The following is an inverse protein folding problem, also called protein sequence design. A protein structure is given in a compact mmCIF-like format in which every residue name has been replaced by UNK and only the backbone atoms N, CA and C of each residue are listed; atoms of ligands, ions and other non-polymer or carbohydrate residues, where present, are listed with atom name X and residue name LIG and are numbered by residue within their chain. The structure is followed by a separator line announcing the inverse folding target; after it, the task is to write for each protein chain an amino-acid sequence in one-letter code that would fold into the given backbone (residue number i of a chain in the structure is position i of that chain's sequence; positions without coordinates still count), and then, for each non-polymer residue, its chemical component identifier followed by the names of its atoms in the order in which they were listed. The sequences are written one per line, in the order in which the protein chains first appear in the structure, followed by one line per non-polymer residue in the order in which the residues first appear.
data_IF_028974568018
#
_entry.id   IF_028974568018
#
_cell.length_a   1.000
_cell.length_b   1.000
_cell.length_c   1.000
_cell.angle_alpha   90.00
_cell.angle_beta   90.00
_cell.angle_gamma   90.00
#
_symmetry.space_group_name_H-M   'P 1'
#
loop_
_entity.id
_entity.type
_entity.pdbx_description
1 polymer ?
#
# COMPACT_ATOMS: atom_id res chain seq x y z
N UNK A 1 47.40 -20.19 -0.72
CA UNK A 1 46.67 -19.05 -0.26
C UNK A 1 46.49 -18.09 -1.21
N UNK A 2 45.62 -17.80 -2.39
CA UNK A 2 45.03 -16.82 -3.15
C UNK A 2 45.09 -15.65 -2.36
N UNK A 3 45.31 -14.59 -1.69
CA UNK A 3 44.67 -13.21 -1.43
C UNK A 3 43.26 -12.60 -2.50
N UNK A 4 42.49 -12.96 -1.35
CA UNK A 4 41.12 -12.43 -2.09
C UNK A 4 41.48 -10.31 -2.35
N UNK A 5 41.16 -10.12 -2.86
CA UNK A 5 41.42 -8.64 -3.03
C UNK A 5 40.14 -7.78 -2.33
N UNK A 6 40.20 -6.67 -1.22
CA UNK A 6 39.05 -6.08 -0.80
C UNK A 6 38.53 -4.94 -2.24
N UNK A 7 37.51 -5.56 -2.33
CA UNK A 7 36.44 -4.57 -3.30
C UNK A 7 36.14 -3.33 -2.21
N UNK A 8 37.22 -2.21 -3.21
CA UNK A 8 36.82 -1.14 -2.43
C UNK A 8 35.43 -0.39 -2.38
N UNK A 9 34.51 0.31 -1.32
CA UNK A 9 33.49 1.03 -1.44
C UNK A 9 33.06 1.80 -2.89
N UNK A 10 32.60 1.73 -3.64
CA UNK A 10 32.18 2.93 -4.61
C UNK A 10 31.37 3.39 -3.98
N UNK A 11 31.69 4.79 -3.91
CA UNK A 11 30.83 6.00 -2.95
C UNK A 11 30.21 6.18 -3.98
N UNK A 12 28.92 5.81 -3.98
CA UNK A 12 28.12 6.65 -5.08
C UNK A 12 27.13 8.07 -5.06
N UNK A 13 28.38 8.84 -5.42
CA UNK A 13 27.70 10.04 -5.23
C UNK A 13 26.47 10.37 -6.66
N UNK A 14 25.11 9.98 -5.94
CA UNK A 14 23.77 10.27 -7.01
C UNK A 14 23.59 11.63 -6.57
N UNK A 15 24.27 12.45 -7.67
CA UNK A 15 23.61 13.92 -7.31
C UNK A 15 21.94 13.40 -8.11
N UNK A 16 20.94 13.39 -7.67
CA UNK A 16 19.46 13.97 -8.56
C UNK A 16 19.65 15.23 -8.69
N UNK A 17 20.29 14.51 -10.60
CA UNK A 17 20.12 15.72 -11.82
C UNK A 17 18.50 15.90 -11.77
N UNK A 18 18.60 17.88 -10.89
CA UNK A 18 17.25 17.77 -11.07
C UNK A 18 16.41 17.62 -12.55
N UNK A 19 15.41 17.03 -12.21
CA UNK A 19 15.08 16.33 -14.14
C UNK A 19 14.31 17.77 -14.53
N UNK A 20 14.56 18.70 -15.69
CA UNK A 20 14.73 19.82 -16.04
C UNK A 20 13.29 19.87 -17.01
N UNK A 21 13.06 18.77 -17.47
CA UNK A 21 12.04 18.49 -18.61
C UNK A 21 10.88 17.99 -17.66
N UNK A 22 9.90 19.11 -17.76
CA UNK A 22 8.25 18.83 -17.16
C UNK A 22 7.42 17.93 -17.99
N UNK A 23 7.92 17.12 -18.93
CA UNK A 23 7.35 16.27 -19.44
C UNK A 23 7.76 14.64 -19.00
N UNK A 24 8.87 15.42 -18.58
CA UNK A 24 9.43 13.45 -17.68
C UNK A 24 9.38 13.96 -16.43
N UNK A 25 8.25 14.69 -15.65
CA UNK A 25 7.78 15.10 -14.52
C UNK A 25 6.22 14.08 -14.02
N UNK A 26 6.48 12.77 -13.37
CA UNK A 26 5.38 12.27 -12.68
C UNK A 26 5.03 13.06 -11.41
N UNK A 27 3.53 13.38 -11.40
CA UNK A 27 2.42 13.59 -10.42
C UNK A 27 1.64 13.09 -10.05
N UNK A 28 0.97 12.99 -8.87
CA UNK A 28 0.05 12.13 -8.24
C UNK A 28 -0.93 13.03 -8.31
N UNK A 29 -2.22 13.01 -9.29
CA UNK A 29 -3.54 13.32 -9.54
C UNK A 29 -5.01 13.08 -8.27
N UNK A 30 -4.76 12.03 -8.13
CA UNK A 30 -5.40 11.29 -7.38
C UNK A 30 -5.29 10.23 -6.32
N UNK A 31 -5.90 10.08 -4.88
CA UNK A 31 -5.72 9.05 -4.24
C UNK A 31 -6.89 8.53 -3.90
N UNK A 32 -6.94 7.32 -3.76
CA UNK A 32 -7.92 6.04 -3.13
C UNK A 32 -7.81 5.04 -2.14
N UNK A 33 -8.14 4.57 -1.42
CA UNK A 33 -7.80 3.72 -0.67
C UNK A 33 -9.28 3.15 0.14
N UNK A 34 -8.96 1.92 0.61
CA UNK A 34 -9.91 0.66 1.16
C UNK A 34 -8.95 0.69 2.76
N UNK A 35 -9.45 0.93 3.71
CA UNK A 35 -8.90 0.64 4.77
C UNK A 35 -9.38 0.53 6.11
N UNK A 36 -9.00 -0.02 7.16
CA UNK A 36 -9.81 -0.45 8.83
C UNK A 36 -10.35 0.98 9.04
N UNK A 37 -10.19 2.51 8.59
CA UNK A 37 -10.65 3.63 9.20
C UNK A 37 -11.41 4.25 7.57
N UNK A 38 -12.22 3.02 7.39
CA UNK A 38 -12.69 3.50 6.00
C UNK A 38 -12.22 3.71 4.31
N UNK A 39 -13.09 4.07 3.95
CA UNK A 39 -12.81 4.84 2.47
C UNK A 39 -12.43 5.92 2.07
N UNK A 40 -12.09 6.91 2.84
CA UNK A 40 -11.69 8.53 2.55
C UNK A 40 -10.68 8.36 3.08
N UNK A 41 -9.75 9.10 2.17
CA UNK A 41 -8.33 9.15 2.52
C UNK A 41 -8.26 10.55 3.63
N UNK A 42 -9.10 11.36 3.93
CA UNK A 42 -9.18 12.33 4.87
C UNK A 42 -9.49 12.08 5.87
N UNK A 43 -10.35 11.11 6.45
CA UNK A 43 -10.48 10.42 7.66
C UNK A 43 -9.63 9.26 8.23
N UNK A 44 -8.94 8.69 7.20
CA UNK A 44 -7.89 7.91 7.22
C UNK A 44 -6.83 8.56 8.09
N UNK A 45 -6.53 9.75 7.40
CA UNK A 45 -5.06 10.43 7.50
C UNK A 45 -5.35 10.73 8.99
N UNK A 46 -6.92 11.91 9.47
CA UNK A 46 -6.68 11.72 10.72
C UNK A 46 -7.10 10.99 11.70
N UNK A 47 -7.34 9.55 11.61
CA UNK A 47 -7.34 8.95 12.48
C UNK A 47 -6.20 8.28 12.68
N UNK A 48 -5.42 8.39 11.58
CA UNK A 48 -3.34 8.07 11.93
C UNK A 48 -3.04 9.24 13.07
N UNK A 49 -3.48 10.80 12.43
CA UNK A 49 -2.91 11.67 13.27
C UNK A 49 -3.80 11.91 14.67
N UNK A 50 -4.84 11.15 15.13
CA UNK A 50 -5.07 10.83 16.48
C UNK A 50 -4.83 9.54 17.08
N UNK A 51 -3.51 9.01 16.34
CA UNK A 51 -3.37 7.38 17.26
C UNK A 51 -3.96 6.85 17.68
N UNK A 52 -4.99 6.52 16.70
CA UNK A 52 -6.17 5.40 16.64
C UNK A 52 -5.70 3.86 16.73
N UNK A 53 -5.54 3.03 17.39
CA UNK A 53 -5.60 1.62 16.41
C UNK A 53 -6.70 0.61 15.73
N UNK A 54 -6.50 0.18 14.88
CA UNK A 54 -7.61 -0.46 13.88
C UNK A 54 -7.23 -1.71 14.60
N UNK A 55 -6.60 -2.21 15.31
CA UNK A 55 -6.10 -3.94 15.38
C UNK A 55 -6.89 -3.79 16.90
N UNK A 56 -7.87 -5.06 16.02
CA UNK A 56 -8.77 -5.80 17.17
C UNK A 56 -9.15 -6.82 17.34
N UNK A 57 -9.81 -7.65 18.51
CA UNK A 57 -10.36 -9.22 18.09
C UNK A 57 -10.77 -9.45 17.14
N UNK A 58 -9.85 -11.05 16.43
CA UNK A 58 -10.63 -11.22 14.90
C UNK A 58 -12.02 -11.66 14.88
N UNK A 59 -12.71 -11.49 14.60
CA UNK A 59 -14.53 -11.63 14.56
C UNK A 59 -14.95 -12.37 13.04
N UNK A 60 -14.07 -12.16 12.09
CA UNK A 60 -14.39 -12.94 10.77
C UNK A 60 -14.58 -14.16 10.88
N UNK A 61 -14.03 -15.05 11.65
CA UNK A 61 -13.95 -16.30 11.55
C UNK A 61 -14.02 -16.92 13.42
N UNK A 62 -14.33 -17.84 14.09
CA UNK A 62 -13.42 -18.60 15.07
C UNK A 62 -12.19 -18.89 15.70
N UNK A 63 -11.51 -17.72 15.79
CA UNK A 63 -10.14 -17.45 15.77
C UNK A 63 -9.60 -18.32 17.62
N UNK A 64 -10.54 -19.25 18.15
CA UNK A 64 -9.84 -19.46 19.54
C UNK A 64 -9.09 -20.23 19.57
N UNK A 65 -8.61 -21.37 18.37
CA UNK A 65 -7.93 -22.34 18.39
C UNK A 65 -6.38 -22.17 17.62
N UNK A 66 -6.63 -20.19 17.37
CA UNK A 66 -5.17 -20.07 16.90
C UNK A 66 -4.51 -19.21 17.53
N UNK A 67 -2.95 -19.30 17.49
CA UNK A 67 -2.38 -18.47 18.78
C UNK A 67 -2.31 -17.41 18.09
N UNK A 68 -2.62 -16.38 17.21
CA UNK A 68 -2.87 -14.97 16.85
C UNK A 68 -4.67 -14.88 16.70
N UNK A 69 -5.08 -13.76 17.49
CA UNK A 69 -6.55 -13.90 17.60
C UNK A 69 -6.86 -12.33 17.40
N UNK A 70 -5.85 -11.50 17.09
CA UNK A 70 -6.62 -9.80 16.50
C UNK A 70 -5.60 -9.66 15.37
N UNK A 71 -6.14 -8.95 14.85
CA UNK A 71 -5.86 -7.84 13.36
C UNK A 71 -6.67 -7.54 13.01
N UNK A 72 -6.15 -6.41 12.29
CA UNK A 72 -6.87 -4.62 11.57
C UNK A 72 -7.74 -5.34 10.59
N UNK A 73 -9.53 -5.47 11.10
CA UNK A 73 -9.88 -5.79 9.92
C UNK A 73 -10.44 -4.21 9.03
N UNK A 74 -11.30 -4.52 7.94
CA UNK A 74 -11.88 -3.94 7.49
C UNK A 74 -13.52 -4.23 7.45
N UNK A 75 -14.06 -3.53 8.42
CA UNK A 75 -15.75 -4.08 8.47
C UNK A 75 -16.63 -3.19 7.88
N UNK A 76 -17.60 -3.03 7.96
CA UNK A 76 -18.91 -2.58 7.58
C UNK A 76 -18.06 -2.37 5.91
N UNK A 77 -17.47 -2.58 4.50
CA UNK A 77 -17.18 -2.35 3.62
C UNK A 77 -18.51 -2.39 2.84
N UNK A 78 -18.85 -0.81 3.10
CA UNK A 78 -19.40 -0.24 1.42
C UNK A 78 -19.12 -0.41 0.33
N UNK A 79 -19.23 -0.60 -1.07
CA UNK A 79 -18.71 -0.34 -2.63
C UNK A 79 -19.29 0.65 -3.02
N UNK A 80 -20.11 1.53 -2.31
CA UNK A 80 -20.39 2.84 -2.90
C UNK A 80 -20.97 2.93 -4.11
N UNK A 81 -21.82 1.64 -4.78
CA UNK A 81 -22.06 1.73 -5.85
C UNK A 81 -21.51 1.68 -6.92
N UNK A 82 -19.89 1.38 -6.49
CA UNK A 82 -18.94 1.41 -7.94
C UNK A 82 -19.05 -0.05 -8.49
N UNK A 83 -19.61 -0.97 -7.77
CA UNK A 83 -19.39 -2.15 -8.12
C UNK A 83 -21.17 -2.63 -8.88
N UNK A 84 -21.22 -3.62 -9.96
CA UNK A 84 -22.07 -3.44 -9.66
C UNK A 84 -22.54 -4.96 -8.72
N UNK A 85 -23.96 -4.88 -8.16
CA UNK A 85 -24.64 -5.47 -7.59
C UNK A 85 -24.42 -7.20 -7.98
N UNK A 86 -24.01 -7.75 -8.96
CA UNK A 86 -24.17 -8.59 -9.50
C UNK A 86 -22.30 -9.29 -9.28
N UNK A 87 -21.73 -8.58 -9.55
CA UNK A 87 -19.86 -8.92 -9.73
C UNK A 87 -19.99 -8.15 -7.95
N UNK A 88 -20.57 -7.83 -7.36
CA UNK A 88 -20.02 -7.27 -5.79
C UNK A 88 -20.04 -8.36 -5.29
N UNK A 89 -21.32 -9.34 -5.53
CA UNK A 89 -21.39 -10.51 -4.45
C UNK A 89 -20.43 -12.03 -4.54
N UNK A 90 -19.21 -11.70 -5.58
CA UNK A 90 -18.38 -13.16 -6.37
C UNK A 90 -17.34 -12.50 -6.28
N UNK A 91 -16.82 -10.81 -6.23
CA UNK A 91 -15.49 -11.08 -5.71
C UNK A 91 -14.83 -11.15 -4.42
N UNK A 92 -13.86 -11.06 -4.12
CA UNK A 92 -12.74 -11.38 -3.63
C UNK A 92 -12.78 -9.80 -2.50
N UNK A 93 -12.52 -10.15 -1.59
CA UNK A 93 -12.73 -8.65 -0.90
C UNK A 93 -11.30 -7.75 -1.29
N UNK A 94 -10.21 -8.46 -1.55
CA UNK A 94 -9.19 -8.10 -2.11
C UNK A 94 -9.89 -7.45 -3.48
N UNK A 95 -10.33 -7.92 -4.22
CA UNK A 95 -10.47 -7.53 -5.65
C UNK A 95 -11.71 -5.89 -5.40
N UNK A 96 -12.85 -5.90 -4.78
CA UNK A 96 -13.57 -5.26 -4.23
C UNK A 96 -12.68 -3.91 -3.64
N UNK A 97 -11.75 -3.93 -2.61
CA UNK A 97 -10.70 -2.87 -2.20
C UNK A 97 -10.08 -2.27 -3.13
N UNK A 98 -9.16 -3.30 -4.38
CA UNK A 98 -8.84 -2.89 -5.59
C UNK A 98 -9.68 -1.47 -6.20
N UNK A 99 -11.24 -1.89 -6.58
CA UNK A 99 -11.65 -1.52 -7.37
C UNK A 99 -12.85 -0.14 -7.11
N UNK A 100 -12.48 -0.42 -5.73
CA UNK A 100 -13.59 0.74 -5.07
C UNK A 100 -11.99 1.72 -4.97
N UNK A 101 -11.21 1.41 -3.95
CA UNK A 101 -9.74 2.37 -4.30
C UNK A 101 -9.31 2.98 -5.97
N UNK A 102 -9.31 2.48 -6.73
CA UNK A 102 -8.78 2.81 -7.93
C UNK A 102 -9.96 3.65 -8.55
N UNK A 103 -11.47 3.31 -8.37
CA UNK A 103 -12.52 4.24 -8.86
C UNK A 103 -11.98 5.35 -7.82
N UNK A 104 -11.88 5.34 -7.07
CA UNK A 104 -11.69 6.85 -6.10
C UNK A 104 -10.76 7.96 -6.41
N UNK A 105 -9.33 6.84 -6.60
CA UNK A 105 -8.52 7.34 -7.09
C UNK A 105 -8.54 8.18 -8.31
N UNK A 106 -9.10 7.66 -9.56
CA UNK A 106 -10.10 8.37 -10.72
C UNK A 106 -10.75 9.89 -10.92
N UNK A 107 -11.59 9.19 -9.19
CA UNK A 107 -12.56 10.04 -9.64
C UNK A 107 -11.76 11.63 -8.94
N UNK A 108 -11.17 11.37 -8.17
CA UNK A 108 -10.67 12.47 -7.73
C UNK A 108 -9.59 12.99 -8.48
N UNK A 109 -8.75 12.46 -9.13
CA UNK A 109 -8.20 12.73 -10.68
C UNK A 109 -8.96 13.71 -11.63
N UNK A 110 -10.63 13.68 -11.43
CA UNK A 110 -11.35 13.79 -12.68
C UNK A 110 -11.18 13.11 -14.02
N UNK A 111 -10.49 11.81 -13.77
CA UNK A 111 -10.48 10.88 -14.97
C UNK A 111 -11.23 9.67 -14.62
N UNK A 112 -12.26 9.59 -14.14
CA UNK A 112 -13.29 8.27 -14.03
C UNK A 112 -14.40 8.72 -15.19
N UNK A 113 -14.51 7.79 -16.08
CA UNK A 113 -15.34 7.55 -16.89
C UNK A 113 -17.17 7.59 -16.36
N UNK A 114 -17.63 6.99 -15.44
CA UNK A 114 -18.98 7.43 -15.13
C UNK A 114 -18.82 8.84 -14.61
N UNK A 115 -18.11 9.23 -13.92
CA UNK A 115 -18.16 10.34 -13.09
C UNK A 115 -17.93 11.79 -14.15
N UNK A 116 -16.85 11.57 -14.94
CA UNK A 116 -16.53 13.01 -15.91
C UNK A 116 -16.45 12.04 -16.74
N UNK A 117 -17.10 11.69 -17.71
CA UNK A 117 -17.10 11.36 -19.21
C UNK A 117 -16.23 12.74 -20.12
N UNK A 118 -16.26 13.43 -20.15
CA UNK A 118 -15.64 14.98 -20.76
C UNK A 118 -14.22 14.40 -20.07
N UNK A 119 -13.62 14.64 -19.46
CA UNK A 119 -12.48 14.33 -18.30
C UNK A 119 -11.66 13.54 -19.06
N UNK A 120 -12.39 12.17 -19.09
CA UNK A 120 -12.15 11.06 -19.53
C UNK A 120 -12.01 10.84 -21.10
N UNK A 121 -12.85 11.51 -21.89
CA UNK A 121 -12.72 11.27 -23.36
C UNK A 121 -11.54 12.28 -23.79
N UNK A 122 -10.74 13.08 -22.64
CA UNK A 122 -9.49 13.51 -23.61
C UNK A 122 -8.49 12.91 -22.97
N UNK A 123 -8.25 11.76 -22.56
CA UNK A 123 -7.66 10.39 -22.29
C UNK A 123 -6.96 10.00 -23.65
N UNK A 124 -5.63 10.13 -24.12
CA UNK A 124 -5.35 9.11 -24.77
C UNK A 124 -5.18 7.66 -24.08
N UNK A 125 -6.00 6.78 -24.84
CA UNK A 125 -5.93 5.53 -24.25
C UNK A 125 -4.78 4.49 -24.46
N UNK A 126 -4.13 4.97 -25.50
CA UNK A 126 -2.74 4.26 -25.71
C UNK A 126 -1.72 4.60 -25.06
N UNK A 127 -1.94 5.81 -24.05
CA UNK A 127 -0.88 5.92 -23.25
C UNK A 127 -1.36 5.83 -21.59
N UNK A 128 -2.78 5.08 -21.55
CA UNK A 128 -3.27 5.23 -20.45
C UNK A 128 -2.83 3.53 -19.74
N UNK A 129 -2.39 3.42 -18.75
CA UNK A 129 -2.46 2.37 -18.29
C UNK A 129 -2.58 1.61 -16.75
N UNK A 130 -2.68 0.46 -16.43
CA UNK A 130 -2.88 -0.11 -15.45
C UNK A 130 -1.93 -1.29 -14.23
N UNK A 131 -1.33 -0.81 -13.65
CA UNK A 131 -0.56 -0.82 -12.55
C UNK A 131 -0.80 -1.26 -10.89
N UNK A 132 -1.72 -2.48 -10.82
CA UNK A 132 -1.87 -2.88 -9.38
C UNK A 132 -1.55 -4.02 -8.80
N UNK A 133 -0.63 -4.23 -7.95
CA UNK A 133 -0.48 -5.77 -7.16
C UNK A 133 -1.24 -5.92 -6.17
N UNK A 134 -1.01 -7.31 -6.02
CA UNK A 134 -1.22 -8.12 -4.20
C UNK A 134 -0.24 -9.01 -4.53
N UNK A 135 -0.25 -9.32 -2.89
CA UNK A 135 0.68 -10.16 -2.58
C UNK A 135 -0.22 -11.79 -2.79
N UNK A 136 -1.36 -11.79 -2.39
CA UNK A 136 -1.89 -13.56 -2.52
C UNK A 136 -3.35 -13.07 -3.32
N UNK A 137 -3.90 -11.95 -4.24
CA UNK A 137 -4.58 -12.35 -4.63
C UNK A 137 -5.90 -12.52 -3.98
N UNK A 138 -6.89 -13.51 -4.54
CA UNK A 138 -8.42 -13.80 -3.53
C UNK A 138 -8.31 -14.97 -3.18
N UNK A 139 -7.78 -14.82 -1.77
CA UNK A 139 -7.67 -15.97 -1.01
C UNK A 139 -8.71 -16.31 -0.06
N UNK A 140 -9.84 -16.20 0.24
CA UNK A 140 -10.99 -16.69 0.45
C UNK A 140 -12.00 -17.43 -1.20
N UNK A 141 -11.94 -16.90 -2.11
CA UNK A 141 -11.83 -17.56 -3.18
C UNK A 141 -11.55 -18.94 -3.22
N UNK A 142 -10.07 -18.64 -3.42
CA UNK A 142 -9.31 -20.16 -3.27
C UNK A 142 -9.60 -21.04 -2.41
N UNK A 143 -9.90 -20.89 -1.42
CA UNK A 143 -10.46 -21.50 0.16
C UNK A 143 -11.61 -22.13 -0.29
N UNK A 144 -12.32 -21.80 -0.81
CA UNK A 144 -13.91 -21.88 -1.20
C UNK A 144 -13.42 -23.21 -2.20
N UNK A 145 -12.89 -23.32 -2.83
CA UNK A 145 -12.54 -23.24 -4.56
C UNK A 145 -12.38 -24.81 -3.94
N UNK A 146 -11.34 -24.76 -3.63
CA UNK A 146 -10.10 -26.14 -2.64
C UNK A 146 -11.72 -26.98 -1.72
N UNK A 147 -12.15 -26.25 -0.93
CA UNK A 147 -13.27 -26.81 0.07
C UNK A 147 -14.17 -27.46 -0.86
N UNK A 148 -14.55 -27.14 -1.91
CA UNK A 148 -15.46 -27.48 -3.04
C UNK A 148 -14.91 -28.73 -3.30
N UNK A 149 -13.94 -28.50 -4.00
CA UNK A 149 -13.57 -29.58 -4.76
C UNK A 149 -13.20 -30.85 -4.12
N UNK A 150 -12.73 -30.72 -3.12
CA UNK A 150 -12.02 -31.93 -1.80
C UNK A 150 -13.33 -32.48 -1.49
N UNK A 151 -14.56 -31.68 -1.29
CA UNK A 151 -15.64 -32.10 -0.13
C UNK A 151 -17.20 -32.38 -1.38
N UNK A 152 -17.21 -31.63 -2.62
CA UNK A 152 -18.39 -32.18 -3.56
C UNK A 152 -17.83 -32.52 -5.02
N UNK A 153 -16.71 -32.30 -5.01
CA UNK A 153 -16.29 -32.99 -6.26
C UNK A 153 -15.75 -31.95 -7.52
N UNK A 154 -15.19 -31.78 -8.87
CA UNK A 154 -14.51 -31.26 -9.69
C UNK A 154 -15.79 -30.70 -9.98
N UNK A 155 -16.95 -30.95 -10.42
CA UNK A 155 -18.31 -30.03 -11.26
C UNK A 155 -18.96 -29.10 -9.96
N UNK A 156 -17.96 -28.54 -9.05
CA UNK A 156 -18.68 -28.02 -7.94
C UNK A 156 -18.01 -26.92 -7.95
N UNK A 157 -17.24 -26.94 -8.64
CA UNK A 157 -15.87 -25.49 -8.76
C UNK A 157 -16.41 -24.50 -9.68
N UNK A 158 -16.55 -23.19 -9.19
CA UNK A 158 -17.22 -21.92 -9.93
C UNK A 158 -15.97 -21.64 -10.92
N UNK A 159 -17.07 -21.69 -12.07
CA UNK A 159 -16.10 -21.34 -13.41
C UNK A 159 -15.02 -20.13 -13.10
N UNK A 160 -15.53 -19.27 -11.93
CA UNK A 160 -14.67 -17.88 -11.68
C UNK A 160 -13.68 -18.29 -10.15
N UNK A 161 -13.52 -18.96 -9.79
CA UNK A 161 -12.67 -19.82 -9.33
C UNK A 161 -11.33 -19.11 -9.28
N UNK A 162 -10.56 -19.19 -10.72
CA UNK A 162 -9.66 -18.78 -11.18
C UNK A 162 -9.28 -17.30 -11.25
N UNK A 163 -10.18 -17.34 -11.94
CA UNK A 163 -10.04 -15.07 -12.65
C UNK A 163 -10.07 -14.51 -11.44
N UNK A 164 -10.77 -15.36 -10.34
CA UNK A 164 -10.85 -14.29 -8.89
C UNK A 164 -10.15 -14.43 -7.87
N UNK A 165 -9.07 -15.76 -8.34
CA UNK A 165 -8.08 -16.10 -6.93
C UNK A 165 -7.00 -15.26 -7.84
N UNK A 166 -6.63 -15.18 -9.10
CA UNK A 166 -5.01 -14.70 -9.55
C UNK A 166 -4.82 -13.46 -9.19
N UNK A 167 -4.04 -12.94 -9.17
CA UNK A 167 -3.16 -11.81 -8.03
C UNK A 167 -3.41 -10.84 -9.49
N UNK A 168 -3.05 -11.06 -10.47
CA UNK A 168 -3.69 -9.64 -11.30
C UNK A 168 -4.99 -9.04 -11.90
N UNK A 169 -5.82 -10.03 -11.03
CA UNK A 169 -7.27 -9.69 -11.54
C UNK A 169 -7.88 -8.55 -10.88
N UNK A 170 -7.22 -7.54 -9.79
CA UNK A 170 -7.68 -6.46 -9.34
C UNK A 170 -7.95 -5.83 -10.62
N UNK A 171 -6.36 -5.47 -10.52
CA UNK A 171 -6.11 -4.20 -12.45
C UNK A 171 -6.69 -4.93 -13.65
N UNK A 172 -6.81 -6.22 -13.71
CA UNK A 172 -7.32 -6.18 -15.16
C UNK A 172 -9.34 -5.88 -14.98
N UNK A 173 -9.46 -5.95 -13.84
CA UNK A 173 -11.06 -5.77 -13.56
C UNK A 173 -11.19 -4.55 -13.78
N UNK A 174 -10.39 -3.69 -13.19
CA UNK A 174 -10.07 -2.27 -13.04
C UNK A 174 -10.43 -1.50 -15.15
N UNK A 175 -8.85 -2.17 -15.44
CA UNK A 175 -9.48 -2.20 -16.85
C UNK A 175 -10.25 -2.29 -18.14
N UNK A 176 -10.58 -3.52 -17.35
CA UNK A 176 -12.41 -3.64 -18.37
C UNK A 176 -13.04 -2.83 -17.72
N UNK A 177 -13.56 -2.34 -17.10
CA UNK A 177 -14.60 -1.40 -16.20
C UNK A 177 -14.21 -0.18 -17.05
N UNK A 178 -13.28 0.45 -16.96
CA UNK A 178 -12.78 2.07 -17.59
C UNK A 178 -12.38 1.81 -18.83
N UNK A 179 -12.62 0.86 -19.67
CA UNK A 179 -12.84 0.61 -21.38
C UNK A 179 -11.39 0.29 -22.06
N UNK A 180 -11.08 -1.21 -21.43
CA UNK A 180 -10.23 -1.73 -21.96
C UNK A 180 -9.04 -1.40 -22.13
N UNK A 181 -8.65 -0.95 -21.06
CA UNK A 181 -7.40 -0.01 -20.79
C UNK A 181 -6.45 -1.04 -21.12
N UNK A 182 -5.03 -0.15 -21.88
CA UNK A 182 -3.90 -1.80 -21.77
C UNK A 182 -3.34 -1.90 -20.51
N UNK A 183 -3.45 -3.55 -20.31
CA UNK A 183 -3.25 -3.96 -19.00
C UNK A 183 -1.81 -4.30 -18.73
N UNK A 184 -1.00 -3.20 -18.16
CA UNK A 184 0.79 -3.02 -17.85
C UNK A 184 0.39 -3.61 -16.32
N UNK A 185 0.18 -5.06 -16.27
CA UNK A 185 0.59 -5.07 -14.54
C UNK A 185 1.02 -6.76 -14.50
N UNK A 186 2.33 -6.08 -13.55
CA UNK A 186 3.02 -7.60 -12.89
C UNK A 186 3.12 -6.82 -11.68
N UNK A 187 3.36 -6.94 -10.61
CA UNK A 187 4.19 -6.46 -9.30
C UNK A 187 3.43 -7.11 -8.36
N UNK A 188 4.01 -8.51 -7.91
CA UNK A 188 3.70 -9.19 -6.82
C UNK A 188 4.76 -8.54 -5.91
N UNK A 189 4.29 -8.13 -5.12
CA UNK A 189 5.51 -7.84 -3.84
C UNK A 189 4.74 -7.96 -1.96
N UNK A 190 5.05 -9.12 -1.66
CA UNK A 190 4.55 -9.32 -0.53
C UNK A 190 5.69 -8.45 0.55
N UNK A 191 5.16 -7.17 1.07
CA UNK A 191 5.96 -5.81 1.70
C UNK A 191 6.22 -6.62 3.22
N UNK A 192 7.25 -5.85 3.66
CA UNK A 192 7.69 -6.41 5.30
C UNK A 192 7.15 -6.13 6.04
N UNK A 193 6.80 -7.54 7.17
CA UNK A 193 6.22 -7.10 8.67
C UNK A 193 6.93 -6.27 9.76
N UNK A 194 6.06 -5.60 10.21
CA UNK A 194 7.15 -5.08 11.55
C UNK A 194 7.45 -6.32 12.36
N UNK A 195 8.57 -6.66 12.35
CA UNK A 195 9.55 -7.45 12.81
C UNK A 195 10.38 -7.15 13.67
N UNK A 196 10.98 -7.82 14.62
CA UNK A 196 12.39 -7.41 15.49
C UNK A 196 13.81 -7.32 14.09
N UNK A 197 13.57 -8.08 13.45
CA UNK A 197 14.55 -8.33 12.68
C UNK A 197 14.32 -7.51 11.68
N UNK A 198 13.10 -7.42 11.06
CA UNK A 198 13.06 -6.37 10.00
C UNK A 198 13.12 -5.06 10.25
N UNK A 199 12.64 -4.92 11.41
CA UNK A 199 12.78 -3.14 11.89
C UNK A 199 14.41 -2.89 11.92
N UNK A 200 15.41 -3.78 12.64
CA UNK A 200 16.78 -3.43 13.06
C UNK A 200 17.02 -3.35 11.77
N UNK A 201 16.48 -4.05 10.72
CA UNK A 201 17.62 -3.65 9.21
C UNK A 201 17.29 -2.76 8.23
N UNK A 202 16.22 -2.21 8.51
CA UNK A 202 15.54 -1.20 7.77
C UNK A 202 16.29 -0.13 8.63
N UNK A 203 16.46 0.42 10.17
CA UNK A 203 17.14 0.82 10.28
C UNK A 203 18.65 1.06 10.37
N UNK A 204 19.16 -0.48 10.06
CA UNK A 204 20.36 0.42 9.68
C UNK A 204 21.21 0.44 8.76
N UNK A 205 19.83 0.20 7.63
CA UNK A 205 19.95 0.33 5.94
C UNK A 205 19.63 1.96 5.98
N UNK A 206 18.88 2.29 6.62
CA UNK A 206 18.81 4.17 6.68
C UNK A 206 20.18 4.64 7.31
N UNK A 207 20.47 3.86 8.59
CA UNK A 207 21.61 4.48 8.87
C UNK A 207 23.08 4.56 7.69
N UNK A 208 23.14 3.16 6.99
CA UNK A 208 24.03 3.31 5.71
C UNK A 208 23.81 4.26 4.52
N UNK A 209 22.53 5.00 4.52
CA UNK A 209 22.23 6.16 3.70
C UNK A 209 22.21 7.72 4.03
N UNK A 210 21.91 7.78 5.27
CA UNK A 210 21.80 8.99 5.91
C UNK A 210 22.39 9.12 7.42
N UNK A 211 23.34 10.38 7.32
CA UNK A 211 24.75 10.37 8.42
C UNK A 211 23.96 11.32 9.76
N UNK A 212 22.99 12.11 8.88
CA UNK A 212 22.29 13.13 9.83
C UNK A 212 20.87 13.04 9.61
N UNK A 213 20.69 12.92 11.55
CA UNK A 213 19.09 12.34 11.37
C UNK A 213 18.60 13.67 12.62
N UNK A 214 18.99 14.81 12.66
CA UNK A 214 18.39 16.16 13.26
C UNK A 214 17.37 16.29 12.45
N UNK A 215 17.17 16.31 11.55
CA UNK A 215 16.19 16.79 10.29
C UNK A 215 15.06 15.48 9.84
N UNK A 216 15.10 14.59 10.46
CA UNK A 216 14.44 13.12 9.64
C UNK A 216 13.59 13.01 10.80
N UNK A 217 12.24 12.76 10.38
CA UNK A 217 11.36 11.96 10.88
C UNK A 217 11.18 10.78 10.67
N UNK A 218 10.70 9.35 11.45
CA UNK A 218 10.49 8.11 11.00
C UNK A 218 9.30 7.45 11.99
N UNK A 219 8.50 7.02 11.20
CA UNK A 219 7.52 6.56 11.43
C UNK A 219 6.74 5.46 11.08
N UNK A 220 5.51 4.76 11.55
CA UNK A 220 4.92 3.44 10.96
C UNK A 220 3.62 3.17 11.05
N UNK A 221 2.71 3.39 9.83
CA UNK A 221 1.25 3.40 10.05
C UNK A 221 0.86 1.59 10.31
N UNK A 222 1.31 0.85 10.18
CA UNK A 222 1.61 -0.37 10.66
C UNK A 222 1.48 -0.67 12.30
N UNK A 223 1.62 0.46 12.76
CA UNK A 223 1.24 0.56 14.39
C UNK A 223 -0.42 0.69 14.66
N UNK A 224 -1.10 0.84 13.94
CA UNK A 224 -2.36 1.48 13.91
C UNK A 224 -2.86 0.35 12.92
N UNK A 225 -2.57 0.50 11.81
CA UNK A 225 -3.25 -0.38 10.88
C UNK A 225 -2.91 -1.63 10.23
N UNK A 226 -2.11 -2.40 11.47
CA UNK A 226 -1.46 -3.61 10.92
C UNK A 226 -0.62 -3.76 9.75
N UNK A 227 -0.18 -4.73 9.41
CA UNK A 227 0.12 -4.83 8.29
C UNK A 227 -0.30 -5.87 7.05
N UNK A 228 -0.73 -4.74 5.86
CA UNK A 228 -1.67 -4.89 4.98
C UNK A 228 -0.62 -5.69 3.98
N UNK A 229 -0.10 -6.10 4.30
CA UNK A 229 1.21 -7.37 2.94
C UNK A 229 1.42 -6.42 1.33
N UNK A 230 0.37 -6.61 0.71
CA UNK A 230 0.80 -6.16 -0.85
C UNK A 230 0.37 -4.65 -0.94
N UNK A 231 -0.94 -4.12 -0.02
CA UNK A 231 -1.67 -2.96 0.24
C UNK A 231 -0.71 -2.42 1.04
N UNK A 232 0.34 -2.17 1.72
CA UNK A 232 0.91 -1.08 2.41
C UNK A 232 1.73 -0.24 2.34
N UNK A 233 1.96 -1.11 1.03
CA UNK A 233 2.94 0.31 0.10
C UNK A 233 2.09 1.23 -0.33
N UNK A 234 0.73 1.23 -0.81
CA UNK A 234 0.25 2.36 -1.52
C UNK A 234 -0.60 3.07 -0.28
N UNK A 235 -0.76 2.50 0.74
CA UNK A 235 -1.62 2.89 2.18
C UNK A 235 -0.37 4.29 2.94
N UNK A 236 0.87 3.66 2.73
CA UNK A 236 2.02 4.16 3.57
C UNK A 236 2.19 5.40 2.48
N UNK A 237 2.35 5.22 0.98
CA UNK A 237 2.79 6.06 -0.05
C UNK A 237 1.00 7.49 0.20
N UNK A 238 0.33 7.10 0.72
CA UNK A 238 -0.62 7.81 0.51
C UNK A 238 -0.51 8.78 2.00
N UNK A 239 -0.18 7.95 3.13
CA UNK A 239 0.18 8.73 4.41
C UNK A 239 1.41 9.64 4.12
N UNK A 240 2.02 9.20 3.45
CA UNK A 240 3.53 10.18 3.20
C UNK A 240 2.50 11.34 2.24
N UNK A 241 2.03 11.42 1.12
CA UNK A 241 1.49 12.54 0.44
C UNK A 241 0.44 13.49 1.23
N UNK A 242 -0.41 12.90 1.91
CA UNK A 242 -0.65 13.31 2.91
C UNK A 242 -0.24 13.99 4.04
N UNK A 243 0.69 13.67 4.08
CA UNK A 243 2.18 14.59 5.60
C UNK A 243 2.50 15.77 4.88
N UNK A 244 2.66 15.40 3.57
CA UNK A 244 3.26 16.54 2.73
C UNK A 244 2.50 17.58 2.36
N UNK A 245 1.28 17.33 2.48
CA UNK A 245 -0.23 17.91 2.59
C UNK A 245 -0.39 19.34 3.32
N UNK A 246 -0.82 18.30 5.12
CA UNK A 246 -0.94 18.89 6.07
C UNK A 246 0.08 19.41 7.06
N UNK A 247 1.61 19.40 6.93
CA UNK A 247 2.86 19.31 7.35
C UNK A 247 2.67 18.19 9.09
N UNK A 248 1.83 17.67 9.31
CA UNK A 248 1.66 16.73 10.12
C UNK A 248 2.16 15.33 10.02
N UNK A 249 3.14 14.99 10.74
CA UNK A 249 3.15 13.67 11.34
C UNK A 249 2.91 12.47 12.08
N UNK A 250 1.65 11.41 11.48
CA UNK A 250 1.57 11.16 12.44
C UNK A 250 2.23 9.80 13.33
N UNK A 251 1.82 9.43 14.42
CA UNK A 251 2.72 8.81 15.64
C UNK A 251 3.03 7.28 14.82
N UNK A 252 4.03 6.63 15.71
CA UNK A 252 4.17 4.88 15.58
C UNK A 252 3.82 4.79 17.01
N UNK A 253 2.71 4.16 17.02
CA UNK A 253 1.80 3.63 18.60
C UNK A 253 3.04 2.87 19.20
N UNK A 254 2.52 2.25 20.48
CA UNK A 254 3.13 1.41 21.03
C UNK A 254 4.83 1.31 21.62
N UNK A 255 5.34 1.97 21.22
CA UNK A 255 6.72 2.30 21.09
C UNK A 255 7.78 2.41 22.68
N UNK A 256 7.27 1.32 23.44
CA UNK A 256 7.57 1.40 24.78
C UNK A 256 9.52 1.04 24.86
N UNK A 257 9.55 0.15 24.62
CA UNK A 257 11.19 -0.31 24.37
C UNK A 257 11.83 -0.50 23.27
N UNK A 258 12.45 0.37 22.80
CA UNK A 258 13.38 0.75 21.31
C UNK A 258 14.73 -0.20 21.44
N UNK A 259 15.02 -0.90 20.34
CA UNK A 259 16.64 -1.16 20.62
C UNK A 259 17.55 -0.25 20.22
N UNK A 260 19.10 -0.31 20.62
CA UNK A 260 19.64 0.61 20.34
C UNK A 260 20.34 1.10 19.20
N UNK A 261 19.63 -0.01 17.93
CA UNK A 261 20.02 0.92 16.94
C UNK A 261 19.11 1.89 16.28
N UNK A 262 18.24 2.35 16.88
CA UNK A 262 17.06 3.34 17.05
C UNK A 262 17.42 4.74 17.87
N UNK A 263 18.54 4.26 18.21
CA UNK A 263 18.86 5.66 19.42
C UNK A 263 19.57 6.81 18.13
N UNK A 264 19.09 8.19 18.63
CA UNK A 264 18.98 9.55 18.24
C UNK A 264 18.05 9.58 16.89
N UNK A 265 17.14 8.60 16.06
CA UNK A 265 16.17 8.53 15.09
C UNK A 265 15.07 9.31 15.78
N UNK A 266 14.33 9.94 15.81
CA UNK A 266 13.16 10.81 16.15
C UNK A 266 12.01 9.83 14.93
N UNK A 267 11.66 8.60 16.17
CA UNK A 267 10.42 7.70 15.61
C UNK A 267 8.95 8.34 15.85
N UNK A 268 8.71 9.42 16.21
CA UNK A 268 7.06 10.23 16.20
C UNK A 268 6.40 8.82 17.78
N UNK A 269 7.24 8.88 18.33
CA UNK A 269 6.59 7.96 19.18
C UNK A 269 4.98 8.56 19.71
N UNK A 270 4.13 7.80 19.70
CA UNK A 270 2.89 8.09 20.38
C UNK A 270 2.15 8.98 19.98
N UNK A 271 2.95 10.02 19.87
CA UNK A 271 2.19 11.52 19.72
C UNK A 271 2.31 11.82 18.55
N UNK A 272 1.49 12.49 17.38
CA UNK A 272 2.18 13.28 16.06
C UNK A 272 2.93 14.32 16.53
N UNK A 273 3.45 14.42 15.82
CA UNK A 273 4.56 16.00 15.06
C UNK A 273 4.57 16.99 14.42
N UNK A 274 4.32 18.06 14.38
CA UNK A 274 4.48 19.54 12.82
C UNK A 274 6.01 18.87 12.21
N UNK A 275 6.03 18.80 11.14
CA UNK A 275 7.32 18.51 10.53
C UNK A 275 7.11 19.25 9.01
N UNK A 276 8.10 20.14 8.85
CA UNK A 276 8.15 20.96 7.63
C UNK A 276 8.89 20.06 6.29
N UNK A 277 7.76 19.22 5.84
CA UNK A 277 8.20 18.24 4.83
C UNK A 277 8.63 19.01 3.51
N UNK A 278 10.01 18.64 3.32
CA UNK A 278 10.67 18.87 1.78
C UNK A 278 10.39 17.75 0.61
N UNK A 279 10.73 16.56 1.72
CA UNK A 279 10.48 14.89 0.48
C UNK A 279 10.14 14.20 1.69
N UNK A 280 9.10 13.29 1.42
CA UNK A 280 8.69 12.33 1.67
C UNK A 280 9.57 10.80 1.49
N UNK A 281 9.48 9.58 2.15
CA UNK A 281 10.43 8.43 1.43
C UNK A 281 8.94 7.38 2.09
N UNK A 282 8.61 6.35 1.43
CA UNK A 282 7.74 5.29 1.62
C UNK A 282 8.72 4.02 1.30
N UNK A 283 9.17 3.22 2.37
CA UNK A 283 10.28 2.67 2.30
C UNK A 283 8.93 1.07 2.31
N UNK A 284 9.61 -0.07 1.57
CA UNK A 284 9.00 -1.57 1.49
C UNK A 284 9.87 -2.23 1.04
N UNK A 285 10.53 -2.89 1.83
CA UNK A 285 11.05 -4.09 2.07
C UNK A 285 10.35 -5.42 2.20
N UNK A 286 10.36 -6.42 1.90
CA UNK A 286 10.01 -7.48 1.41
C UNK A 286 10.20 -8.98 2.04
N UNK A 287 9.29 -9.94 1.66
CA UNK A 287 9.86 -11.30 1.55
C UNK A 287 10.30 -11.69 0.79
N UNK A 288 10.90 -12.59 0.31
CA UNK A 288 11.57 -12.89 -0.88
C UNK A 288 13.09 -12.06 -1.15
N UNK A 289 13.27 -11.14 0.00
CA UNK A 289 14.32 -9.82 -0.48
C UNK A 289 14.49 -8.68 -1.62
N UNK A 290 12.55 -8.70 -1.83
CA UNK A 290 12.07 -7.55 -2.49
C UNK A 290 12.52 -5.84 -1.82
N UNK A 291 13.06 -5.34 -1.89
CA UNK A 291 13.27 -3.60 -1.33
C UNK A 291 12.60 -2.83 -2.71
N UNK A 292 11.59 -1.89 -2.28
CA UNK A 292 11.39 -0.98 -2.97
C UNK A 292 11.32 0.59 -2.07
N UNK A 293 11.74 1.82 -2.50
CA UNK A 293 11.61 2.82 -1.98
C UNK A 293 10.53 3.99 -3.15
N UNK A 294 10.00 4.66 -2.51
CA UNK A 294 9.18 5.50 -3.23
C UNK A 294 9.42 7.15 -2.19
N UNK A 295 9.54 8.12 -3.11
CA UNK A 295 10.27 9.80 -3.23
C UNK A 295 9.43 10.61 -3.20
N UNK A 296 8.59 11.42 -2.60
CA UNK A 296 7.97 12.21 -2.68
C UNK A 296 7.90 13.40 -2.29
N UNK A 297 7.73 14.57 -3.32
CA UNK A 297 8.10 16.14 -2.95
C UNK A 297 6.99 16.60 -2.97
N UNK A 298 6.70 17.83 -2.44
CA UNK A 298 5.55 18.91 -2.64
C UNK A 298 5.90 19.72 -4.53
N UNK A 299 4.34 19.58 -5.12
CA UNK A 299 4.83 19.97 -6.45
C UNK A 299 5.08 21.64 -6.45
N UNK A 300 5.96 22.34 -6.96
CA UNK A 300 6.63 23.48 -7.56
C UNK A 300 6.11 23.84 -9.08
N UNK A 301 4.98 24.09 -9.39
CA UNK A 301 4.78 24.95 -10.54
C UNK A 301 5.71 25.60 -11.85
#
# INVERSE_FOLDING_TARGET
MRRVGRIGAARIQASALKQRDPSQRVVVTGIGLCSVFGNDPDEFYSKLLAGTSGVTTIDRFDAKDFPTRFGAQIRNFDDEKLIDAKNSRRYDDCLKYTVVSSKKALRMAGLEKEANAQGYGQLDLTRVGVLVGTGMGGLSVFQDGVTNLVTKGHRKISPFFIPYAITNMGGALLAIDQAELALRCMICAVLTPSTLVGDVAEVKAVRKVFTDFGHIKMNSTKSMIGHCLGAAGGLEAIAVIKAIETGWVHPTLNQDNLVEEVAGIDTVANEKKQHAITAGISNSFGFGGHNSVCVFAPFKG
#
